data_IF_689182263730
#
_entry.id   IF_689182263730
#
_cell.length_a   1.000
_cell.length_b   1.000
_cell.length_c   1.000
_cell.angle_alpha   90.00
_cell.angle_beta   90.00
_cell.angle_gamma   90.00
#
_symmetry.space_group_name_H-M   'P 1'
#
loop_
_entity.id
_entity.type
_entity.pdbx_description
1 polymer ?
#
# COMPACT_ATOMS: atom_id res chain seq x y z
N UNK A 1 2.70 -2.71 3.17
CA UNK A 1 3.66 -2.16 4.12
C UNK A 1 4.39 -0.68 3.19
N UNK A 2 4.93 0.17 4.20
CA UNK A 2 5.18 1.15 3.59
C UNK A 2 6.65 1.17 2.94
N UNK A 3 7.39 1.46 2.19
CA UNK A 3 8.72 1.68 1.63
C UNK A 3 8.98 3.04 1.14
N UNK A 4 10.01 3.50 1.59
CA UNK A 4 11.16 4.58 0.93
C UNK A 4 10.96 4.90 -0.17
N UNK A 5 10.71 6.09 -0.73
CA UNK A 5 11.18 6.22 -2.60
C UNK A 5 12.45 5.98 -3.07
N UNK A 6 13.62 6.02 -2.44
CA UNK A 6 14.94 5.26 -2.94
C UNK A 6 14.97 3.50 -3.13
N UNK A 7 13.89 3.03 -2.61
CA UNK A 7 13.38 1.89 -2.90
C UNK A 7 12.96 1.86 -3.57
N UNK A 8 11.94 2.91 -4.17
CA UNK A 8 10.72 1.99 -5.37
C UNK A 8 11.90 2.09 -6.59
N UNK A 9 12.92 2.91 -7.09
CA UNK A 9 13.74 2.88 -7.97
C UNK A 9 14.36 1.43 -8.23
N UNK A 10 14.30 0.31 -7.11
CA UNK A 10 14.62 -0.77 -7.03
C UNK A 10 14.13 -1.47 -7.42
N UNK A 11 12.80 -1.06 -7.00
CA UNK A 11 11.11 -2.34 -7.45
C UNK A 11 11.54 -2.09 -8.62
N UNK A 12 11.28 -0.85 -9.47
CA UNK A 12 11.17 -0.40 -10.63
C UNK A 12 12.08 -1.28 -11.79
N UNK A 13 13.42 -1.33 -10.87
CA UNK A 13 14.50 -1.94 -11.72
C UNK A 13 13.75 -3.61 -12.20
N UNK A 14 13.72 -3.97 -11.02
CA UNK A 14 13.31 -5.74 -10.64
C UNK A 14 12.07 -5.68 -11.57
N UNK A 15 11.23 -4.93 -11.77
CA UNK A 15 10.05 -5.26 -12.56
C UNK A 15 10.43 -5.42 -14.03
N UNK A 16 11.54 -4.29 -14.11
CA UNK A 16 12.11 -3.94 -15.64
C UNK A 16 13.13 -5.38 -16.02
N UNK A 17 13.58 -6.42 -15.09
CA UNK A 17 14.99 -7.38 -15.20
C UNK A 17 13.87 -8.55 -15.17
N UNK A 18 12.58 -8.24 -14.36
CA UNK A 18 11.90 -9.73 -14.56
C UNK A 18 12.56 -10.14 -13.31
N UNK A 19 11.79 -11.18 -12.56
CA UNK A 19 12.52 -12.25 -11.96
C UNK A 19 12.54 -13.24 -12.84
N UNK A 20 13.52 -14.58 -11.99
CA UNK A 20 13.88 -15.52 -13.13
C UNK A 20 12.58 -16.09 -13.31
N UNK A 21 11.80 -16.16 -14.57
CA UNK A 21 10.60 -16.92 -14.97
C UNK A 21 10.10 -15.94 -15.91
N UNK A 22 8.52 -16.21 -16.67
CA UNK A 22 8.11 -15.96 -17.65
C UNK A 22 7.35 -14.46 -17.82
N UNK A 23 7.87 -13.33 -16.70
CA UNK A 23 7.48 -12.53 -15.99
C UNK A 23 7.58 -11.55 -17.15
N UNK A 24 8.85 -11.38 -17.75
CA UNK A 24 9.06 -10.17 -18.67
C UNK A 24 7.84 -10.50 -20.00
N UNK A 25 6.97 -11.20 -20.14
CA UNK A 25 6.34 -10.87 -20.99
C UNK A 25 4.74 -10.51 -20.43
N UNK A 26 4.96 -10.78 -18.98
CA UNK A 26 3.55 -9.80 -18.50
C UNK A 26 3.24 -8.63 -18.15
N UNK A 27 2.29 -8.21 -19.05
CA UNK A 27 2.35 -6.57 -18.91
C UNK A 27 1.93 -5.88 -17.56
N UNK A 28 2.43 -4.56 -16.97
CA UNK A 28 1.74 -4.25 -16.11
C UNK A 28 0.92 -3.33 -15.93
N UNK A 29 -0.07 -3.34 -15.03
CA UNK A 29 -1.07 -2.91 -15.07
C UNK A 29 -1.05 -1.25 -13.90
N UNK A 30 -0.95 -0.51 -15.19
CA UNK A 30 -0.95 0.78 -14.38
C UNK A 30 -2.23 1.44 -14.39
N UNK A 31 -2.93 2.43 -13.26
CA UNK A 31 -4.18 3.06 -13.28
C UNK A 31 -3.26 4.79 -12.53
N UNK A 32 -4.06 5.37 -13.29
CA UNK A 32 -3.46 6.82 -12.60
C UNK A 32 -4.75 7.75 -12.60
N UNK A 33 -5.01 8.50 -11.47
CA UNK A 33 -5.87 9.47 -11.20
C UNK A 33 -5.79 10.38 -12.48
N UNK A 34 -6.35 11.47 -12.83
CA UNK A 34 -6.61 12.19 -13.80
C UNK A 34 -6.27 13.69 -13.16
N UNK A 35 -5.71 13.51 -12.57
CA UNK A 35 -5.13 15.16 -11.81
C UNK A 35 -4.00 15.40 -12.48
N UNK A 36 -3.36 16.69 -12.41
CA UNK A 36 -2.00 16.97 -12.93
C UNK A 36 -1.14 16.74 -12.46
N UNK A 37 -1.26 16.38 -11.31
CA UNK A 37 -0.02 15.51 -10.61
C UNK A 37 0.31 14.09 -10.80
N UNK A 38 -0.91 13.28 -11.17
CA UNK A 38 -0.97 12.24 -11.65
C UNK A 38 -0.32 11.58 -13.12
N UNK A 39 -0.66 12.60 -13.99
CA UNK A 39 -0.34 12.98 -15.10
C UNK A 39 1.66 12.86 -15.62
N UNK A 40 1.75 14.07 -14.60
CA UNK A 40 3.02 14.04 -14.23
C UNK A 40 3.85 13.12 -14.16
N UNK A 41 3.11 12.31 -12.71
CA UNK A 41 3.84 11.04 -12.60
C UNK A 41 4.03 10.12 -13.74
N UNK A 42 3.11 9.64 -14.53
CA UNK A 42 2.69 8.76 -15.36
C UNK A 42 3.58 9.15 -16.10
N UNK A 43 3.80 9.95 -16.98
CA UNK A 43 4.17 10.41 -18.09
C UNK A 43 6.16 9.95 -17.55
N UNK A 44 6.76 10.34 -16.80
CA UNK A 44 8.03 9.55 -16.01
C UNK A 44 7.69 8.17 -15.90
N UNK A 45 6.91 7.72 -15.48
CA UNK A 45 7.04 6.48 -15.40
C UNK A 45 6.48 5.77 -17.09
N UNK A 46 5.88 5.67 -17.61
CA UNK A 46 5.57 5.45 -18.97
C UNK A 46 6.74 4.99 -19.26
N UNK A 47 7.40 6.71 -19.83
CA UNK A 47 8.25 6.65 -20.43
C UNK A 47 10.02 5.99 -19.91
N UNK A 48 9.55 5.43 -18.71
CA UNK A 48 10.68 4.72 -17.94
C UNK A 48 10.67 3.11 -18.65
N UNK A 49 9.40 2.86 -18.50
CA UNK A 49 8.93 1.07 -18.67
C UNK A 49 9.14 1.35 -20.81
N UNK A 50 9.21 2.48 -21.41
CA UNK A 50 9.42 2.18 -22.42
C UNK A 50 10.70 2.29 -22.92
N UNK A 51 11.19 2.80 -22.30
CA UNK A 51 13.35 2.46 -23.05
C UNK A 51 13.56 1.81 -22.51
N UNK A 52 12.86 0.72 -21.18
CA UNK A 52 13.51 -0.26 -21.13
C UNK A 52 12.41 -1.44 -21.81
N UNK A 53 11.48 -1.67 -22.76
CA UNK A 53 10.94 -2.31 -23.17
C UNK A 53 9.83 -2.90 -22.83
N UNK A 54 9.30 -2.48 -21.64
CA UNK A 54 8.67 -3.58 -20.88
C UNK A 54 6.81 -3.07 -21.28
N UNK A 55 6.55 -3.90 -21.12
CA UNK A 55 4.67 -4.13 -21.64
C UNK A 55 3.97 -3.58 -20.32
N UNK A 56 3.12 -2.23 -20.32
CA UNK A 56 2.07 -1.98 -19.88
C UNK A 56 1.00 -2.02 -20.32
N UNK A 57 -0.03 -1.88 -19.94
CA UNK A 57 -1.91 -1.03 -19.77
C UNK A 57 -1.96 0.18 -19.40
N UNK A 58 -2.27 0.66 -19.43
CA UNK A 58 -2.89 2.29 -18.77
C UNK A 58 -4.10 2.91 -18.46
N UNK A 59 -4.73 3.03 -17.90
CA UNK A 59 -6.18 3.20 -17.63
C UNK A 59 -5.99 4.61 -16.80
N UNK A 60 -6.81 5.63 -16.94
CA UNK A 60 -7.27 6.58 -16.53
C UNK A 60 -8.17 6.43 -15.71
N UNK A 61 -8.47 6.61 -14.64
CA UNK A 61 -9.34 6.78 -13.50
C UNK A 61 -10.02 8.55 -13.01
N UNK A 62 -11.35 8.44 -12.52
CA UNK A 62 -11.19 9.93 -12.55
C UNK A 62 -11.69 9.84 -10.89
N UNK A 63 -12.07 8.69 -9.77
CA UNK A 63 -12.13 9.00 -8.89
C UNK A 63 -11.62 7.15 -8.14
N UNK A 64 -11.82 7.20 -6.78
CA UNK A 64 -11.48 5.76 -6.01
C UNK A 64 -12.69 4.73 -6.36
N UNK A 65 -14.17 5.64 -6.60
CA UNK A 65 -15.41 4.38 -6.85
C UNK A 65 -15.26 4.33 -8.60
N UNK A 66 -14.44 5.12 -9.25
CA UNK A 66 -14.14 4.48 -10.80
C UNK A 66 -13.20 3.46 -10.52
N UNK A 67 -12.10 3.73 -9.82
CA UNK A 67 -11.14 2.73 -9.83
C UNK A 67 -11.99 0.99 -9.39
N UNK A 68 -12.91 1.32 -8.11
CA UNK A 68 -13.09 -0.09 -7.65
C UNK A 68 -14.46 -0.29 -9.10
N UNK A 69 -14.99 0.40 -9.56
CA UNK A 69 -16.00 0.00 -10.75
C UNK A 69 -15.59 -0.80 -11.60
N UNK A 70 -14.15 -0.07 -12.48
CA UNK A 70 -13.06 -0.68 -13.21
C UNK A 70 -12.85 -1.89 -13.00
N UNK A 71 -12.56 -2.23 -11.65
CA UNK A 71 -11.98 -3.73 -11.24
C UNK A 71 -13.44 -4.65 -10.99
N UNK A 72 -13.78 -3.78 -11.09
CA UNK A 72 -14.94 -5.43 -10.56
C UNK A 72 -15.89 -5.85 -11.27
N UNK A 73 -16.04 -4.50 -12.56
CA UNK A 73 -16.88 -4.45 -13.49
C UNK A 73 -16.04 -4.94 -15.32
N UNK A 74 -15.21 -4.48 -15.29
CA UNK A 74 -14.41 -4.08 -16.72
C UNK A 74 -13.16 -4.42 -16.58
N UNK A 75 -12.41 -4.85 -15.86
CA UNK A 75 -11.15 -5.38 -15.78
C UNK A 75 -11.07 -6.58 -14.36
N UNK A 76 -10.47 -7.64 -15.05
CA UNK A 76 -10.35 -9.02 -14.03
C UNK A 76 -8.85 -9.22 -14.04
N UNK A 77 -8.38 -8.01 -12.28
CA UNK A 77 -6.84 -8.31 -12.40
C UNK A 77 -6.00 -10.13 -11.64
N UNK A 78 -7.75 -10.68 -11.34
CA UNK A 78 -7.37 -11.95 -10.58
C UNK A 78 -6.51 -12.64 -11.90
N UNK A 79 -7.25 -13.01 -12.54
CA UNK A 79 -6.12 -13.37 -14.24
C UNK A 79 -4.99 -12.94 -14.56
N UNK A 80 -3.80 -13.06 -13.59
CA UNK A 80 -2.51 -13.51 -14.01
C UNK A 80 -1.62 -11.93 -14.03
N UNK A 81 -2.32 -10.76 -13.52
CA UNK A 81 -1.64 -9.82 -13.56
C UNK A 81 -0.69 -9.97 -11.86
N UNK A 82 0.41 -9.84 -12.41
CA UNK A 82 1.68 -9.52 -11.39
C UNK A 82 1.95 -8.12 -10.82
N UNK A 83 2.11 -7.54 -11.71
CA UNK A 83 2.45 -6.41 -10.99
C UNK A 83 0.96 -5.03 -11.57
N UNK A 84 0.76 -4.43 -10.53
CA UNK A 84 -0.33 -3.16 -10.68
C UNK A 84 0.42 -2.03 -9.75
N UNK A 85 0.31 -0.92 -11.01
CA UNK A 85 0.90 0.61 -10.19
C UNK A 85 -0.23 1.16 -9.85
N UNK A 86 -0.73 1.79 -9.00
CA UNK A 86 -1.72 2.90 -9.03
C UNK A 86 -0.71 4.05 -8.73
N UNK A 87 -1.81 5.61 -8.96
CA UNK A 87 -0.99 6.58 -9.42
C UNK A 87 -2.08 7.84 -8.79
N UNK A 88 -1.73 8.28 -7.57
CA UNK A 88 -2.24 9.28 -7.25
C UNK A 88 -3.73 8.98 -6.60
N UNK A 89 -4.03 7.47 -6.67
CA UNK A 89 -5.24 7.05 -6.85
C UNK A 89 -4.77 5.29 -5.59
N UNK A 90 -5.59 4.95 -4.63
CA UNK A 90 -5.51 3.91 -4.17
C UNK A 90 -5.29 4.02 -2.21
N UNK A 91 -5.01 4.87 -2.02
CA UNK A 91 -4.17 4.76 -0.85
C UNK A 91 -5.55 4.97 0.32
N UNK A 92 -6.65 5.64 0.14
CA UNK A 92 -7.72 5.39 0.78
C UNK A 92 -9.28 4.47 0.80
N UNK A 93 -8.78 3.57 0.07
CA UNK A 93 -9.65 1.90 -0.43
C UNK A 93 -8.77 0.99 0.34
N UNK A 94 -9.51 0.29 0.43
CA UNK A 94 -9.11 -1.72 1.01
C UNK A 94 -8.59 -2.05 -0.31
N UNK A 95 -7.28 -1.76 -0.72
CA UNK A 95 -7.50 -2.55 -2.22
C UNK A 95 -6.89 -4.34 -1.65
N UNK A 96 -7.02 -4.19 -0.30
CA UNK A 96 -6.81 -6.23 -0.70
C UNK A 96 -8.07 -6.76 -0.75
N UNK A 97 -8.90 -6.04 -0.71
CA UNK A 97 -10.70 -6.81 -1.17
C UNK A 97 -11.20 -6.15 -2.32
N UNK A 98 -10.68 -4.60 -2.53
CA UNK A 98 -10.85 -3.97 -3.96
C UNK A 98 -10.13 -4.37 -5.25
N UNK A 99 -8.60 -4.75 -5.20
CA UNK A 99 -7.62 -5.11 -6.15
C UNK A 99 -7.27 -6.59 -5.85
N UNK A 100 -6.96 -7.02 -4.64
CA UNK A 100 -6.05 -8.43 -4.57
C UNK A 100 -7.50 -9.43 -4.86
N UNK A 101 -8.29 -9.36 -3.79
CA UNK A 101 -9.71 -10.32 -3.70
C UNK A 101 -9.45 -11.89 -3.67
N UNK A 102 -8.50 -11.94 -2.93
CA UNK A 102 -8.23 -13.24 -2.85
C UNK A 102 -6.36 -13.92 -3.74
N UNK A 103 -6.29 -12.79 -4.57
CA UNK A 103 -4.79 -12.86 -5.57
C UNK A 103 -3.78 -13.02 -4.29
N UNK A 104 -2.89 -13.98 -4.63
CA UNK A 104 -1.45 -14.11 -3.52
C UNK A 104 -0.43 -13.33 -4.47
N UNK A 105 -1.02 -13.38 -5.79
CA UNK A 105 0.48 -13.46 -7.10
C UNK A 105 0.45 -11.77 -7.21
N UNK A 106 -0.67 -10.97 -7.15
CA UNK A 106 -0.27 -9.44 -7.39
C UNK A 106 0.73 -8.58 -6.51
N UNK A 107 1.45 -8.06 -6.83
CA UNK A 107 1.79 -6.79 -6.29
C UNK A 107 1.51 -5.92 -6.72
N UNK A 108 0.93 -4.63 -5.68
CA UNK A 108 0.12 -3.62 -6.00
C UNK A 108 0.74 -2.43 -5.22
N UNK A 109 1.54 -1.53 -5.77
CA UNK A 109 2.77 -0.46 -5.90
C UNK A 109 1.43 0.61 -5.86
N UNK A 110 1.85 1.95 -4.60
CA UNK A 110 0.69 2.82 -4.61
C UNK A 110 1.90 3.73 -4.27
N UNK A 111 1.78 5.05 -5.47
CA UNK A 111 2.42 6.12 -5.81
C UNK A 111 1.35 7.35 -5.30
N UNK A 112 0.73 7.30 -3.72
CA UNK A 112 -0.34 8.33 -3.98
C UNK A 112 -0.43 9.04 -2.45
N UNK A 113 -0.47 10.35 -2.90
CA UNK A 113 -0.32 11.83 -1.68
C UNK A 113 -1.22 11.56 -1.22
N UNK A 114 -2.89 11.38 -0.85
CA UNK A 114 -3.41 11.11 0.16
C UNK A 114 -3.44 10.59 0.96
N UNK A 115 -3.83 11.31 2.57
CA UNK A 115 -3.73 10.43 3.94
C UNK A 115 -5.24 10.91 4.44
N UNK A 116 -5.28 9.82 5.55
CA UNK A 116 -4.45 9.08 5.84
C UNK A 116 -4.54 7.66 5.12
N UNK A 117 -3.36 7.11 5.13
CA UNK A 117 -3.68 5.25 4.32
C UNK A 117 -5.04 4.76 5.00
N UNK A 118 -5.41 4.23 4.24
CA UNK A 118 -6.45 3.17 4.65
C UNK A 118 -5.51 2.08 5.19
N UNK A 119 -6.26 1.88 6.67
CA UNK A 119 -5.06 1.43 7.55
C UNK A 119 -4.93 -0.39 7.05
N UNK A 120 -5.31 -1.02 6.60
CA UNK A 120 -5.32 -2.67 5.80
C UNK A 120 -3.85 -2.54 5.00
N UNK A 121 -3.82 -1.34 3.97
CA UNK A 121 -2.80 -0.96 3.39
C UNK A 121 -1.94 -0.91 3.88
N UNK A 122 -1.68 0.03 5.25
CA UNK A 122 -0.54 0.43 6.00
C UNK A 122 -0.30 -1.11 6.92
N UNK A 123 -1.00 -1.94 7.11
CA UNK A 123 -0.69 -2.82 7.90
C UNK A 123 1.04 -3.68 7.34
N UNK A 124 1.68 -3.98 8.44
CA UNK A 124 3.09 -4.54 7.98
C UNK A 124 3.07 -5.54 7.45
N UNK A 125 1.94 -6.33 7.93
CA UNK A 125 1.80 -7.94 7.64
C UNK A 125 1.44 -8.04 6.18
N UNK A 126 0.94 -7.15 5.53
CA UNK A 126 0.38 -7.14 4.56
C UNK A 126 1.60 -6.50 3.33
N UNK A 127 2.12 -7.49 3.16
CA UNK A 127 3.10 -7.68 1.99
C UNK A 127 3.15 -7.53 0.33
N UNK A 128 1.50 -7.54 0.35
CA UNK A 128 1.18 -7.40 -1.65
C UNK A 128 1.50 -6.15 -1.87
N UNK A 129 0.69 -5.40 -0.57
CA UNK A 129 0.15 -3.70 -1.10
C UNK A 129 1.75 -3.20 -0.83
N UNK A 130 2.90 -2.34 -1.28
CA UNK A 130 3.70 -1.55 -0.96
C UNK A 130 3.34 0.38 -1.53
N UNK A 131 2.73 0.95 -0.03
CA UNK A 131 2.75 2.33 0.01
C UNK A 131 4.20 2.71 -0.18
N UNK A 132 4.31 4.20 -1.47
CA UNK A 132 5.69 4.51 -1.07
C UNK A 132 5.63 5.78 -0.34
N UNK A 133 6.04 5.76 0.29
CA UNK A 133 6.08 7.06 1.08
C UNK A 133 7.73 7.89 1.39
N UNK A 134 8.12 9.04 1.33
CA UNK A 134 9.57 9.42 1.85
C UNK A 134 8.91 9.69 2.82
N UNK A 135 9.38 9.11 4.28
CA UNK A 135 8.49 9.61 5.64
C UNK A 135 9.06 10.68 6.27
N UNK A 136 9.03 11.87 5.29
CA UNK A 136 8.62 13.34 6.56
C UNK A 136 8.03 12.81 7.49
N UNK A 137 7.99 13.54 8.71
CA UNK A 137 7.31 13.78 9.49
C UNK A 137 5.49 13.42 9.89
N UNK A 138 5.24 13.50 8.66
CA UNK A 138 3.75 12.89 8.30
C UNK A 138 3.43 11.68 8.05
N UNK A 139 4.55 10.96 7.81
CA UNK A 139 4.26 9.50 7.34
C UNK A 139 4.45 8.43 8.76
N UNK A 140 4.80 9.26 9.50
CA UNK A 140 5.01 8.69 11.05
C UNK A 140 3.86 8.47 11.92
N UNK A 141 2.61 9.70 11.24
CA UNK A 141 1.22 9.11 12.00
C UNK A 141 0.61 7.48 11.40
N UNK A 142 1.00 7.50 10.07
CA UNK A 142 0.43 6.21 9.38
C UNK A 142 1.22 4.94 9.95
N UNK A 143 2.55 5.30 10.27
CA UNK A 143 3.09 4.29 10.86
C UNK A 143 3.07 3.62 12.60
N UNK A 144 2.86 5.11 12.91
CA UNK A 144 2.60 4.86 14.55
C UNK A 144 1.32 4.28 14.60
N UNK A 145 0.18 4.08 13.78
CA UNK A 145 -0.84 4.16 14.09
C UNK A 145 -1.11 2.86 13.70
N UNK A 146 -0.21 1.88 12.57
CA UNK A 146 0.08 0.78 12.27
C UNK A 146 0.57 -0.25 12.98
N UNK A 147 1.72 0.48 13.96
CA UNK A 147 2.56 -0.31 15.18
C UNK A 147 1.39 -0.62 16.21
N UNK A 148 0.95 0.48 16.62
CA UNK A 148 0.02 0.50 17.44
C UNK A 148 -1.07 -0.69 17.65
N UNK A 149 -1.98 -0.83 16.45
CA UNK A 149 -2.81 -1.58 16.39
C UNK A 149 -1.92 -3.04 16.51
N UNK A 150 -0.76 -3.25 15.69
CA UNK A 150 -0.18 -4.52 16.06
C UNK A 150 0.07 -4.68 17.45
N UNK A 151 0.19 -3.88 18.25
CA UNK A 151 0.35 -4.27 19.80
C UNK A 151 -0.72 -4.66 20.75
N UNK A 152 -1.65 -3.69 20.20
CA UNK A 152 -3.05 -4.24 20.96
C UNK A 152 -3.57 -5.47 20.26
N UNK A 153 -3.85 -5.61 19.07
CA UNK A 153 -3.37 -7.16 18.55
C UNK A 153 -3.30 -8.07 19.50
N UNK A 154 -1.73 -8.44 19.76
CA UNK A 154 -0.93 -8.81 20.32
C UNK A 154 -1.37 -8.72 22.33
N UNK A 155 -1.62 -7.99 22.08
CA UNK A 155 -1.81 -7.96 23.58
C UNK A 155 -3.75 -8.65 23.95
N UNK A 156 -4.19 -8.65 23.25
CA UNK A 156 -5.47 -9.11 22.89
C UNK A 156 -5.66 -10.60 22.92
N UNK A 157 -4.92 -11.15 22.07
CA UNK A 157 -4.36 -12.62 21.45
C UNK A 157 -4.08 -13.48 22.72
N UNK A 158 -2.60 -11.90 23.60
CA UNK A 158 -2.36 -13.18 24.69
C UNK A 158 -3.28 -13.28 25.98
N UNK A 159 -4.08 -12.39 25.87
CA UNK A 159 -5.29 -12.09 26.99
C UNK A 159 -5.99 -13.44 26.40
N UNK A 160 -6.32 -13.29 25.53
CA UNK A 160 -7.42 -14.79 24.99
C UNK A 160 -6.90 -15.68 25.46
N UNK A 161 -5.50 -16.15 24.84
CA UNK A 161 -4.96 -17.67 25.31
C UNK A 161 -4.33 -17.44 26.60
N UNK A 162 -4.41 -16.60 27.59
CA UNK A 162 -4.30 -16.59 28.87
C UNK A 162 -5.88 -17.07 29.77
N UNK A 163 -6.91 -16.65 28.76
CA UNK A 163 -8.34 -16.67 29.83
C UNK A 163 -8.74 -18.27 28.93
N UNK A 164 -7.76 -19.18 27.50
CA UNK A 164 -8.02 -20.39 27.34
C UNK A 164 -7.05 -21.34 28.31
N UNK A 165 -6.24 -20.45 28.80
CA UNK A 165 -5.19 -21.98 29.65
C UNK A 165 -4.10 -22.33 28.60
N UNK A 166 -3.59 -21.89 27.63
CA UNK A 166 -2.64 -21.65 26.84
C UNK A 166 -1.35 -21.33 27.19
N UNK A 167 -1.27 -19.94 28.12
CA UNK A 167 -0.27 -19.32 28.11
C UNK A 167 -0.49 -19.35 29.80
N UNK A 168 0.96 -20.49 30.41
CA UNK A 168 0.90 -19.83 31.85
C UNK A 168 1.54 -18.53 32.37
N UNK A 169 1.81 -18.16 33.30
CA UNK A 169 2.18 -16.77 34.06
C UNK A 169 3.39 -17.01 33.82
N UNK A 170 4.94 -17.27 33.11
CA UNK A 170 5.69 -16.52 33.11
C UNK A 170 6.03 -15.05 33.45
N UNK A 171 6.13 -14.25 34.41
CA UNK A 171 6.32 -13.20 34.45
C UNK A 171 7.81 -12.40 33.68
N UNK A 172 7.82 -12.56 32.30
CA UNK A 172 8.62 -11.53 31.71
C UNK A 172 7.66 -10.19 31.53
N UNK A 173 8.04 -8.85 31.95
CA UNK A 173 8.13 -7.32 32.08
C UNK A 173 9.10 -7.14 30.50
N UNK A 174 8.59 -7.49 29.56
CA UNK A 174 8.97 -6.57 28.15
C UNK A 174 7.45 -5.10 28.19
N UNK A 175 7.57 -4.59 29.25
CA UNK A 175 6.80 -3.33 29.02
C UNK A 175 8.07 -2.07 28.29
N UNK A 176 7.98 -2.11 27.50
CA UNK A 176 8.34 -0.97 26.39
C UNK A 176 6.91 -0.22 26.78
N UNK A 177 7.67 0.98 28.00
CA UNK A 177 6.66 1.98 28.12
C UNK A 177 6.32 2.96 26.96
N UNK A 178 5.24 2.57 26.21
CA UNK A 178 4.54 3.82 25.51
C UNK A 178 3.38 4.51 26.16
N UNK A 179 3.71 5.18 27.64
CA UNK A 179 2.93 5.73 28.28
C UNK A 179 2.84 6.77 27.53
N UNK A 180 1.44 7.32 27.42
CA UNK A 180 0.63 8.19 26.69
C UNK A 180 0.03 8.55 25.50
N UNK A 181 -0.08 7.51 25.21
CA UNK A 181 -1.41 7.55 23.76
C UNK A 181 -2.16 6.39 23.67
N UNK A 182 -3.04 5.77 24.84
CA UNK A 182 -3.57 4.71 24.74
C UNK A 182 -5.27 5.46 23.81
N UNK A 183 -4.98 6.06 22.90
CA UNK A 183 -6.74 6.13 22.13
C UNK A 183 -6.38 7.14 20.90
N UNK A 184 -5.56 6.78 19.98
CA UNK A 184 -5.92 7.06 18.40
C UNK A 184 -7.25 6.20 18.18
N UNK A 185 -8.42 6.49 18.16
CA UNK A 185 -9.66 5.74 17.60
C UNK A 185 -9.63 6.09 16.40
N UNK A 186 -10.30 5.04 15.11
CA UNK A 186 -10.68 4.87 13.86
C UNK A 186 -11.19 6.41 13.61
N UNK A 187 -11.82 6.94 14.51
CA UNK A 187 -12.49 8.34 14.55
C UNK A 187 -11.47 9.75 14.40
N UNK A 188 -10.20 9.51 15.31
CA UNK A 188 -9.34 10.61 15.20
C UNK A 188 -8.31 10.44 14.09
N UNK A 189 -8.06 9.11 13.69
CA UNK A 189 -7.33 8.66 12.76
C UNK A 189 -7.65 9.17 11.18
N UNK A 190 -9.19 8.97 11.37
CA UNK A 190 -9.54 9.81 9.75
C UNK A 190 -10.25 10.63 9.52
N UNK A 191 -10.41 11.59 10.82
CA UNK A 191 -10.55 13.13 11.61
C UNK A 191 -10.12 13.62 10.03
N UNK A 192 -8.72 13.67 9.95
CA UNK A 192 -8.22 14.66 8.76
C UNK A 192 -7.95 14.07 7.37
N UNK A 193 -8.30 14.88 5.99
CA UNK A 193 -7.97 14.11 5.17
C UNK A 193 -6.80 15.23 4.83
N UNK A 194 -5.94 14.94 3.92
CA UNK A 194 -4.82 15.91 3.21
C UNK A 194 -4.10 15.32 2.27
N UNK A 195 -3.02 15.75 1.85
CA UNK A 195 -1.90 14.87 0.54
C UNK A 195 -0.58 15.76 1.33
N UNK A 196 0.10 14.42 0.74
CA UNK A 196 1.40 14.71 1.12
C UNK A 196 2.45 15.22 -0.42
N UNK A 197 3.91 15.43 0.01
CA UNK A 197 4.14 15.50 -1.37
C UNK A 197 3.92 15.25 -2.85
N UNK A 198 3.81 15.74 -3.48
CA UNK A 198 3.59 15.30 -4.96
C UNK A 198 4.25 13.77 -5.25
N UNK A 199 2.98 13.45 -5.94
CA UNK A 199 3.62 11.71 -6.43
C UNK A 199 5.12 12.02 -7.48
N UNK A 200 4.44 13.19 -8.16
CA UNK A 200 5.40 13.47 -9.53
C UNK A 200 7.15 13.63 -9.06
N UNK A 201 6.95 13.86 -7.54
CA UNK A 201 8.28 14.07 -7.29
C UNK A 201 8.83 13.32 -6.74
N UNK A 202 8.16 12.20 -6.63
CA UNK A 202 8.29 10.96 -6.07
C UNK A 202 8.85 9.72 -7.00
N UNK A 203 8.54 10.50 -8.15
CA UNK A 203 9.18 9.29 -9.47
C UNK A 203 10.63 9.67 -9.86
#
# INVERSE_FOLDING_TARGET
MIIRRASLIVFLEDIVKGQEGDDRGRPILIICSTDIDSLAACTIICDYFIKNSRLFNLFPVSSAEALESFVQNEYDISEGMKYVLLINVGAGIDLKHTILNNNKQTLVIVLDSLRPYERHNADVRERQILLVDDISSTGERDYAYSKQRIFIKRKMERQQKRMQGILQDDEDEDEISIENDSRLDDDEYYHFTYYSSPTSLEV
#
